data_IF_797798157865
#
_entry.id   IF_797798157865
#
_cell.length_a   1.000
_cell.length_b   1.000
_cell.length_c   1.000
_cell.angle_alpha   90.00
_cell.angle_beta   90.00
_cell.angle_gamma   90.00
#
_symmetry.space_group_name_H-M   'P 1'
#
loop_
_entity.id
_entity.type
_entity.pdbx_description
1 polymer ?
#
# COMPACT_ATOMS: atom_id res chain seq x y z
N UNK A 1 71.52 -33.16 -31.17
CA UNK A 1 71.24 -32.58 -30.11
C UNK A 1 70.28 -31.72 -30.03
N UNK A 2 69.35 -31.98 -28.94
CA UNK A 2 68.01 -31.22 -28.90
C UNK A 2 66.89 -32.10 -28.53
N UNK A 3 66.28 -31.89 -27.38
CA UNK A 3 65.60 -32.76 -26.63
C UNK A 3 64.00 -32.80 -27.49
N UNK A 4 63.78 -33.98 -27.53
CA UNK A 4 61.95 -34.17 -27.37
C UNK A 4 61.73 -34.87 -26.44
N UNK A 5 60.56 -34.34 -25.79
CA UNK A 5 60.11 -34.96 -24.03
C UNK A 5 59.07 -36.29 -24.47
N UNK A 6 59.56 -37.37 -23.57
CA UNK A 6 58.35 -38.50 -23.60
C UNK A 6 57.07 -38.15 -22.89
N UNK A 7 56.27 -38.94 -23.80
CA UNK A 7 54.53 -38.98 -23.35
C UNK A 7 54.17 -40.10 -23.31
N UNK A 8 54.18 -41.10 -22.44
CA UNK A 8 53.53 -42.35 -22.91
C UNK A 8 52.13 -42.39 -22.75
N UNK A 9 51.56 -43.37 -23.92
CA UNK A 9 50.21 -43.72 -23.90
C UNK A 9 50.13 -44.80 -22.77
N UNK A 10 48.56 -44.02 -22.03
CA UNK A 10 48.18 -45.10 -21.33
C UNK A 10 46.68 -46.02 -22.37
N UNK A 11 46.48 -46.86 -21.83
CA UNK A 11 45.53 -47.63 -22.96
C UNK A 11 44.36 -47.20 -22.47
N UNK A 12 43.03 -47.26 -22.67
CA UNK A 12 41.42 -47.14 -21.96
C UNK A 12 41.44 -48.47 -21.55
N UNK A 13 41.03 -49.22 -20.27
CA UNK A 13 40.24 -50.59 -19.67
C UNK A 13 38.55 -50.17 -20.17
N UNK A 14 38.09 -51.08 -20.93
CA UNK A 14 36.78 -51.26 -20.95
C UNK A 14 36.75 -52.24 -20.15
N UNK A 15 35.38 -52.51 -19.29
CA UNK A 15 35.12 -53.12 -18.48
C UNK A 15 32.98 -52.62 -17.98
N UNK A 16 32.77 -54.30 -17.96
CA UNK A 16 31.50 -54.73 -18.27
C UNK A 16 30.26 -53.93 -18.01
N UNK A 17 29.21 -54.42 -18.78
CA UNK A 17 27.67 -54.30 -18.71
C UNK A 17 27.52 -55.12 -17.25
N UNK A 18 26.82 -53.81 -16.37
CA UNK A 18 26.07 -54.77 -15.07
C UNK A 18 24.89 -54.72 -15.58
N UNK A 19 23.65 -54.87 -15.75
CA UNK A 19 22.48 -54.86 -15.26
C UNK A 19 22.05 -53.90 -14.43
N UNK A 20 21.27 -53.20 -14.80
CA UNK A 20 19.54 -52.56 -14.37
C UNK A 20 19.04 -53.49 -13.41
N UNK A 21 18.43 -53.00 -12.16
CA UNK A 21 17.10 -53.54 -11.40
C UNK A 21 16.64 -52.43 -11.95
N UNK A 22 15.44 -52.44 -12.50
CA UNK A 22 14.22 -51.88 -12.63
C UNK A 22 13.61 -51.76 -11.93
N UNK A 23 13.85 -50.90 -11.01
CA UNK A 23 12.53 -50.78 -9.93
C UNK A 23 11.46 -49.12 -10.29
N UNK A 24 10.54 -50.00 -10.06
CA UNK A 24 8.78 -49.28 -11.02
C UNK A 24 8.84 -48.57 -9.38
N UNK A 25 8.58 -47.03 -9.95
CA UNK A 25 8.23 -45.89 -8.82
C UNK A 25 9.01 -45.50 -8.22
N UNK A 26 9.84 -44.54 -8.92
CA UNK A 26 10.16 -42.74 -8.25
C UNK A 26 9.03 -41.73 -9.48
N UNK A 27 8.45 -41.15 -8.60
CA UNK A 27 7.95 -40.04 -9.51
C UNK A 27 9.47 -38.84 -9.37
N UNK A 28 9.43 -38.85 -11.18
CA UNK A 28 9.94 -37.71 -11.47
C UNK A 28 9.69 -36.26 -11.31
N UNK A 29 9.77 -35.86 -10.27
CA UNK A 29 9.80 -34.45 -10.21
C UNK A 29 10.73 -33.43 -10.88
N UNK A 30 10.60 -33.53 -11.66
CA UNK A 30 10.81 -32.35 -12.77
C UNK A 30 11.55 -31.18 -12.07
N UNK A 31 12.52 -31.02 -12.66
CA UNK A 31 13.24 -29.55 -12.16
C UNK A 31 12.62 -28.17 -13.22
N UNK A 32 11.37 -28.16 -12.65
CA UNK A 32 10.54 -26.65 -13.17
C UNK A 32 10.04 -26.17 -12.72
N UNK A 33 10.87 -24.75 -12.56
CA UNK A 33 10.08 -23.52 -12.37
C UNK A 33 10.36 -23.26 -10.75
N UNK A 34 11.48 -22.93 -10.21
CA UNK A 34 11.37 -21.86 -9.00
C UNK A 34 11.33 -20.74 -9.24
N UNK A 35 10.70 -19.86 -10.52
CA UNK A 35 10.34 -18.77 -10.84
C UNK A 35 8.86 -18.52 -10.79
N UNK A 36 8.18 -18.90 -10.85
CA UNK A 36 6.84 -18.32 -11.17
C UNK A 36 5.89 -18.31 -9.77
N UNK A 37 6.19 -18.05 -8.56
CA UNK A 37 5.89 -17.31 -7.28
C UNK A 37 6.35 -15.97 -6.89
N UNK A 38 6.15 -15.04 -7.89
CA UNK A 38 6.79 -13.41 -7.50
C UNK A 38 5.12 -12.72 -8.28
N UNK A 39 5.05 -12.17 -7.69
CA UNK A 39 3.96 -11.07 -7.75
C UNK A 39 3.28 -11.17 -8.27
N UNK A 40 1.78 -11.11 -7.78
CA UNK A 40 0.10 -10.70 -8.75
C UNK A 40 -0.61 -9.80 -7.76
N UNK A 41 -0.04 -9.68 -6.50
CA UNK A 41 -0.90 -9.11 -5.65
C UNK A 41 -0.44 -7.51 -5.05
N UNK A 42 -0.01 -6.73 -5.95
CA UNK A 42 -0.08 -5.28 -5.41
C UNK A 42 -0.76 -4.51 -6.17
N UNK A 43 -1.89 -4.54 -6.65
CA UNK A 43 -3.31 -4.12 -6.87
C UNK A 43 -3.80 -3.59 -5.84
N UNK A 44 -3.46 -1.77 -6.17
CA UNK A 44 -3.83 -1.21 -5.06
C UNK A 44 -4.69 -0.65 -6.25
N UNK A 45 -6.36 -0.83 -5.40
CA UNK A 45 -7.82 0.17 -5.56
C UNK A 45 -8.26 0.88 -4.38
N UNK A 46 -8.19 2.10 -5.16
CA UNK A 46 -8.81 3.32 -4.65
C UNK A 46 -9.69 3.31 -4.52
N UNK A 47 -10.20 3.47 -2.84
CA UNK A 47 -11.69 3.44 -2.47
C UNK A 47 -12.10 4.45 -2.53
N UNK A 48 -11.61 5.83 -2.15
CA UNK A 48 -11.96 7.69 -1.67
C UNK A 48 -10.49 8.14 -1.50
N UNK A 49 -10.44 9.34 -2.25
CA UNK A 49 -9.75 10.42 -2.07
C UNK A 49 -10.00 11.53 -1.94
N UNK A 50 -9.47 12.25 -0.45
CA UNK A 50 -9.93 13.63 -0.29
C UNK A 50 -8.72 14.17 -0.78
N UNK A 51 -9.53 14.92 -1.81
CA UNK A 51 -9.09 16.15 -2.95
C UNK A 51 -8.81 17.80 -2.03
N UNK A 52 -9.79 17.28 -0.97
CA UNK A 52 -9.85 19.06 0.05
C UNK A 52 -8.58 18.89 0.42
N UNK A 53 -8.15 18.05 1.26
CA UNK A 53 -6.99 17.77 1.96
C UNK A 53 -5.84 18.73 1.23
N UNK A 54 -5.39 17.91 -0.11
CA UNK A 54 -4.41 18.50 -0.86
C UNK A 54 -4.74 19.97 -1.28
N UNK A 55 -5.84 20.48 -1.37
CA UNK A 55 -6.07 21.85 -1.30
C UNK A 55 -6.42 22.84 -0.02
N UNK A 56 -6.20 22.02 1.33
CA UNK A 56 -6.22 23.23 2.41
C UNK A 56 -4.99 22.90 3.20
N UNK A 57 -4.20 22.00 2.88
CA UNK A 57 -3.01 21.42 3.46
C UNK A 57 -1.86 21.50 2.55
N UNK A 58 -0.49 21.89 2.75
CA UNK A 58 0.32 21.42 2.40
C UNK A 58 0.80 20.25 2.95
N UNK A 59 1.33 19.44 2.62
CA UNK A 59 1.43 18.06 2.53
C UNK A 59 3.17 17.16 2.64
N UNK A 60 4.28 17.53 3.41
CA UNK A 60 5.15 17.55 4.21
C UNK A 60 5.90 15.80 3.90
N UNK A 61 5.22 14.69 4.18
CA UNK A 61 5.43 13.81 4.68
C UNK A 61 4.36 13.01 4.80
N UNK A 62 4.13 11.17 3.90
CA UNK A 62 3.07 10.38 3.95
C UNK A 62 3.19 9.35 4.51
N UNK A 63 2.34 8.77 5.43
CA UNK A 63 2.37 7.69 5.92
C UNK A 63 1.16 6.55 5.89
N UNK A 64 1.42 5.33 5.47
CA UNK A 64 0.66 4.15 5.25
C UNK A 64 -0.14 3.78 6.57
N UNK A 65 -0.91 3.46 7.05
CA UNK A 65 -1.76 2.87 8.37
C UNK A 65 -2.61 1.89 7.78
N UNK A 66 -2.99 0.74 8.46
CA UNK A 66 -3.94 0.12 8.37
C UNK A 66 -5.27 0.48 9.05
N UNK A 67 -6.49 0.45 9.21
CA UNK A 67 -7.58 0.65 9.38
C UNK A 67 -8.64 -0.26 10.35
N UNK A 68 -8.46 -0.13 12.14
CA UNK A 68 -9.84 -1.23 12.52
C UNK A 68 -10.60 -1.08 12.16
N UNK A 69 -11.54 -1.73 10.94
CA UNK A 69 -12.77 -1.95 10.77
C UNK A 69 -13.63 -2.89 11.19
N UNK A 70 -14.87 -2.88 11.49
CA UNK A 70 -15.66 -4.20 12.34
C UNK A 70 -16.35 -4.34 10.31
N UNK A 71 -17.21 -5.87 10.82
CA UNK A 71 -17.51 -6.57 9.62
C UNK A 71 -18.29 -5.67 8.70
N UNK A 72 -18.99 -5.02 8.96
CA UNK A 72 -20.23 -4.34 8.23
C UNK A 72 -19.87 -3.52 7.79
N UNK A 73 -18.98 -2.40 8.35
CA UNK A 73 -17.79 -0.93 7.62
C UNK A 73 -17.37 -1.84 6.46
N UNK A 74 -16.41 -3.07 6.78
CA UNK A 74 -15.99 -3.55 5.24
C UNK A 74 -16.67 -3.72 4.16
N UNK A 75 -18.07 -3.63 4.20
CA UNK A 75 -18.77 -4.28 3.22
C UNK A 75 -19.37 -3.06 2.54
N UNK A 76 -19.54 -2.04 3.74
CA UNK A 76 -19.63 -0.21 3.06
C UNK A 76 -18.64 0.13 2.67
N UNK A 77 -17.17 -0.29 2.85
CA UNK A 77 -16.20 0.49 2.10
C UNK A 77 -15.75 -0.28 0.77
N UNK A 78 -16.45 -1.60 0.99
CA UNK A 78 -16.08 -2.19 -0.22
C UNK A 78 -17.09 -1.88 -1.32
N UNK A 79 -18.12 -1.74 -1.02
CA UNK A 79 -19.36 -0.21 -1.81
C UNK A 79 -18.66 0.94 -2.19
N UNK A 80 -17.45 1.70 -1.62
CA UNK A 80 -17.50 2.75 -1.96
C UNK A 80 -18.12 3.95 -1.21
N UNK A 81 -18.82 3.46 0.23
CA UNK A 81 -19.52 4.24 0.78
C UNK A 81 -18.89 5.29 1.53
N UNK A 82 -17.71 5.92 1.25
CA UNK A 82 -16.45 6.20 2.62
C UNK A 82 -16.22 8.21 2.04
N UNK A 83 -16.71 8.80 2.97
CA UNK A 83 -16.12 10.10 3.15
C UNK A 83 -14.90 10.53 3.69
N UNK A 84 -13.64 10.89 3.34
CA UNK A 84 -12.57 11.39 4.60
C UNK A 84 -12.35 12.95 4.37
N UNK A 85 -13.52 13.51 3.96
CA UNK A 85 -12.97 15.11 3.80
C UNK A 85 -12.92 15.84 5.06
N UNK A 86 -13.59 15.68 5.75
CA UNK A 86 -13.52 16.06 7.74
C UNK A 86 -12.72 15.67 8.85
N UNK A 87 -12.25 14.17 8.03
CA UNK A 87 -11.82 13.48 9.03
C UNK A 87 -10.22 14.22 9.47
N UNK A 88 -9.53 13.50 9.97
CA UNK A 88 -8.06 14.03 11.00
C UNK A 88 -7.86 12.88 11.76
N UNK A 89 -6.88 12.61 11.92
CA UNK A 89 -5.66 11.64 12.47
C UNK A 89 -5.52 12.79 14.04
N UNK A 90 -5.56 12.02 14.80
CA UNK A 90 -5.17 12.48 16.26
C UNK A 90 -4.33 11.04 16.98
N UNK A 91 -2.62 11.52 17.34
CA UNK A 91 -2.31 10.58 17.66
C UNK A 91 -2.14 11.31 19.57
N UNK A 92 -2.39 10.02 20.16
CA UNK A 92 -2.52 10.30 21.44
C UNK A 92 -1.78 9.05 22.35
N UNK A 93 -0.80 9.05 23.16
CA UNK A 93 -0.90 7.80 24.22
C UNK A 93 -0.07 6.80 23.44
N UNK A 94 0.70 6.97 22.32
CA UNK A 94 1.27 6.20 21.72
C UNK A 94 0.37 5.78 20.81
N UNK A 95 -1.14 5.76 20.33
CA UNK A 95 -1.89 5.06 19.54
C UNK A 95 -2.26 6.44 18.57
N UNK A 96 -2.82 6.18 17.40
CA UNK A 96 -3.36 7.16 16.38
C UNK A 96 -4.48 6.15 15.47
N UNK A 97 -5.75 7.67 15.97
CA UNK A 97 -6.66 7.11 15.59
C UNK A 97 -7.40 8.23 14.82
N UNK A 98 -8.41 7.76 13.88
CA UNK A 98 -9.24 8.23 12.72
C UNK A 98 -10.15 8.71 13.53
N UNK A 99 -10.31 10.10 13.06
CA UNK A 99 -11.92 10.68 13.75
C UNK A 99 -12.47 11.79 12.63
N UNK A 100 -13.52 11.26 12.79
CA UNK A 100 -14.67 12.56 12.07
C UNK A 100 -14.55 11.34 10.10
N UNK A 101 -13.77 10.42 10.13
CA UNK A 101 -14.22 9.71 8.78
C UNK A 101 -15.54 9.41 8.96
N UNK A 102 -16.54 9.45 7.72
CA UNK A 102 -17.85 8.82 7.86
C UNK A 102 -17.87 7.59 6.60
N UNK A 103 -17.85 6.50 7.27
CA UNK A 103 -18.10 5.46 6.61
C UNK A 103 -20.14 5.11 6.83
N UNK A 104 -20.82 5.03 5.46
CA UNK A 104 -22.41 4.78 5.40
C UNK A 104 -22.89 3.55 6.38
N UNK A 105 -23.60 3.49 6.93
CA UNK A 105 -24.09 1.97 7.21
C UNK A 105 -24.42 1.20 5.89
N UNK A 106 -24.42 -0.62 5.69
CA UNK A 106 -24.45 -1.10 5.09
C UNK A 106 -25.88 -1.26 5.08
N UNK A 107 -27.05 -1.17 3.91
CA UNK A 107 -28.27 -1.13 3.75
C UNK A 107 -28.79 -2.19 3.95
N UNK A 108 -28.01 -3.71 3.31
CA UNK A 108 -28.43 -4.72 3.57
C UNK A 108 -28.09 -5.70 4.72
N UNK A 109 -27.73 -4.62 5.78
CA UNK A 109 -27.18 -5.12 7.36
C UNK A 109 -28.46 -5.37 7.98
N UNK A 110 -29.00 -6.05 9.31
CA UNK A 110 -30.19 -5.58 10.08
C UNK A 110 -29.29 -4.33 10.72
N UNK A 111 -30.42 -3.52 11.53
CA UNK A 111 -30.25 -2.12 11.68
C UNK A 111 -29.36 -2.63 13.70
N UNK A 112 -29.33 -3.61 13.96
CA UNK A 112 -28.63 -4.26 15.32
C UNK A 112 -26.99 -4.13 14.92
N UNK A 113 -27.08 -4.19 13.74
CA UNK A 113 -25.15 -4.47 13.35
C UNK A 113 -24.72 -3.57 12.88
N UNK A 114 -25.73 -2.11 12.46
CA UNK A 114 -25.11 -0.94 11.97
C UNK A 114 -24.26 -0.49 13.15
N UNK A 115 -23.41 0.27 12.79
CA UNK A 115 -22.26 1.32 14.24
C UNK A 115 -22.59 2.81 13.53
N UNK A 116 -22.15 3.19 14.31
CA UNK A 116 -22.32 4.92 14.35
C UNK A 116 -21.17 5.52 13.10
N UNK A 117 -21.78 6.15 11.80
CA UNK A 117 -20.57 6.05 10.82
C UNK A 117 -19.54 6.83 11.03
N UNK A 118 -19.86 8.04 11.99
CA UNK A 118 -18.84 8.55 12.65
C UNK A 118 -17.51 7.87 13.77
N UNK A 119 -17.96 6.71 14.03
CA UNK A 119 -17.11 6.10 15.28
C UNK A 119 -15.08 6.37 15.36
N UNK A 120 -14.97 6.54 16.16
CA UNK A 120 -13.30 6.82 16.04
C UNK A 120 -12.81 5.14 16.01
N UNK A 121 -11.71 5.30 14.87
CA UNK A 121 -11.18 4.01 14.38
C UNK A 121 -9.58 4.52 14.57
N UNK A 122 -8.91 2.95 15.33
CA UNK A 122 -7.89 2.62 15.86
C UNK A 122 -7.09 2.59 14.02
N UNK A 123 -5.85 3.03 13.88
CA UNK A 123 -4.78 2.90 12.92
C UNK A 123 -3.74 2.38 13.90
N UNK A 124 -3.17 0.75 12.50
CA UNK A 124 -2.49 0.32 12.49
C UNK A 124 -0.92 0.54 12.08
N UNK A 125 -0.26 1.30 12.76
CA UNK A 125 1.23 1.85 12.37
C UNK A 125 2.30 0.81 12.70
N UNK A 126 3.66 1.18 12.59
CA UNK A 126 4.28 0.73 13.85
C UNK A 126 5.09 1.86 14.72
N UNK A 127 5.27 1.24 16.02
CA UNK A 127 5.66 2.55 17.29
C UNK A 127 6.67 3.34 16.68
N UNK A 128 7.60 2.90 15.84
CA UNK A 128 8.39 4.02 15.51
C UNK A 128 7.64 5.02 14.43
N UNK A 129 7.58 4.62 13.72
CA UNK A 129 6.61 5.89 13.04
C UNK A 129 5.28 6.74 13.46
N UNK A 130 5.09 5.86 14.83
CA UNK A 130 4.15 6.25 15.92
C UNK A 130 4.71 7.62 16.64
N UNK A 131 5.64 7.26 17.03
CA UNK A 131 6.82 7.75 18.07
C UNK A 131 7.35 9.31 17.17
N UNK A 132 7.62 8.93 15.86
CA UNK A 132 7.76 9.93 15.14
C UNK A 132 6.68 11.46 14.44
N UNK A 133 5.55 10.72 14.48
CA UNK A 133 4.48 11.27 14.46
C UNK A 133 4.29 12.49 15.40
N UNK A 134 4.30 11.98 16.77
CA UNK A 134 3.72 12.65 18.16
C UNK A 134 5.26 14.05 18.33
N UNK A 135 6.09 13.48 17.98
CA UNK A 135 7.30 14.80 18.14
C UNK A 135 7.14 15.84 16.71
N UNK A 136 6.81 15.49 15.71
CA UNK A 136 6.28 16.57 14.77
C UNK A 136 4.95 17.06 14.71
N UNK A 137 4.14 16.61 15.25
CA UNK A 137 3.13 17.31 15.48
C UNK A 137 2.83 18.30 16.46
N UNK A 138 3.60 17.87 17.32
CA UNK A 138 3.62 18.52 18.99
C UNK A 138 4.86 20.08 18.78
N UNK A 139 5.90 19.63 18.02
CA UNK A 139 6.86 20.49 17.90
C UNK A 139 6.84 21.51 17.00
N UNK A 140 6.02 21.29 15.78
CA UNK A 140 5.75 21.98 14.89
C UNK A 140 4.32 22.51 14.17
N UNK A 141 3.31 22.11 15.23
CA UNK A 141 2.23 22.62 14.72
C UNK A 141 1.78 21.75 13.51
N UNK A 142 1.95 20.70 13.27
CA UNK A 142 1.57 20.30 11.96
C UNK A 142 0.22 19.16 11.93
N UNK A 143 -0.34 19.43 11.61
CA UNK A 143 -2.03 18.38 11.41
C UNK A 143 -1.76 17.00 10.83
N UNK A 144 -2.14 15.98 11.24
CA UNK A 144 -2.43 14.95 10.09
C UNK A 144 -3.74 14.69 9.86
N UNK A 145 -3.79 14.38 8.28
CA UNK A 145 -4.98 14.16 7.22
C UNK A 145 -4.92 13.14 6.70
N UNK A 146 -6.16 12.37 6.71
CA UNK A 146 -6.30 11.55 5.73
C UNK A 146 -6.70 12.06 3.87
N UNK A 147 -5.66 11.12 3.64
CA UNK A 147 -5.56 11.44 1.98
C UNK A 147 -5.84 10.57 0.86
N UNK A 148 -5.86 9.14 1.18
CA UNK A 148 -6.91 8.23 0.53
C UNK A 148 -6.71 7.12 1.28
N UNK A 149 -7.99 6.36 1.34
CA UNK A 149 -8.49 5.32 1.39
C UNK A 149 -8.38 3.49 0.17
N UNK A 150 -7.72 3.16 0.25
CA UNK A 150 -7.51 2.25 -0.50
C UNK A 150 -7.13 0.35 -0.12
N UNK A 151 -7.46 -0.42 -1.16
CA UNK A 151 -7.52 -1.61 -1.07
C UNK A 151 -5.89 -2.14 -1.34
N UNK A 152 -5.30 -2.74 -0.80
CA UNK A 152 -4.00 -3.16 -0.72
C UNK A 152 -4.41 -4.75 -0.48
N UNK A 153 -4.59 -5.57 -1.95
CA UNK A 153 -4.84 -6.89 -1.98
C UNK A 153 -6.24 -6.69 -1.02
N UNK A 154 -6.47 -7.30 0.30
CA UNK A 154 -7.74 -7.90 1.02
C UNK A 154 -7.83 -7.02 2.17
N UNK A 155 -6.63 -5.98 2.49
CA UNK A 155 -6.30 -5.60 3.34
C UNK A 155 -6.81 -3.59 3.31
N UNK A 156 -7.82 -3.21 4.10
CA UNK A 156 -8.32 -1.42 3.83
C UNK A 156 -7.06 -0.76 4.55
N UNK A 157 -6.24 0.22 3.65
CA UNK A 157 -4.98 1.10 4.03
C UNK A 157 -5.66 2.14 3.82
N UNK A 158 -5.03 3.14 4.85
CA UNK A 158 -5.25 4.35 4.47
C UNK A 158 -4.02 5.23 4.46
N UNK A 159 -3.69 6.15 3.53
CA UNK A 159 -2.86 7.43 3.22
C UNK A 159 -2.84 8.02 4.68
N UNK A 160 -1.89 8.48 5.20
CA UNK A 160 -1.82 9.62 5.98
C UNK A 160 -0.78 10.89 5.88
N UNK A 161 -1.49 12.16 5.38
CA UNK A 161 -0.08 13.11 5.49
C UNK A 161 -0.10 13.91 6.83
N UNK A 162 1.15 14.26 7.13
CA UNK A 162 1.50 15.30 7.63
C UNK A 162 2.00 16.39 7.14
N UNK A 163 1.19 17.65 7.65
CA UNK A 163 0.77 18.98 6.65
C UNK A 163 0.74 20.48 7.46
N UNK A 164 1.00 21.28 7.28
CA UNK A 164 0.30 22.61 7.31
C UNK A 164 -0.44 22.57 6.40
N UNK A 165 -1.44 23.88 7.32
CA UNK A 165 -2.51 24.56 6.33
C UNK A 165 -1.83 25.51 5.75
N UNK A 166 -2.71 25.58 4.17
CA UNK A 166 -2.11 26.70 3.21
C UNK A 166 -2.29 28.26 3.77
N UNK A 167 -1.64 29.12 3.55
CA UNK A 167 -2.21 30.33 4.16
C UNK A 167 -3.50 30.57 2.15
N UNK A 168 -4.14 31.35 2.71
CA UNK A 168 -5.75 32.20 1.59
C UNK A 168 -4.67 32.64 0.20
N UNK A 169 -3.49 32.94 0.23
CA UNK A 169 -2.55 33.65 -0.68
C UNK A 169 -1.93 32.16 -1.48
N UNK A 170 -1.63 31.03 -1.00
CA UNK A 170 -1.10 30.04 -1.56
C UNK A 170 -2.15 29.47 -2.26
N UNK A 171 -3.84 29.46 -1.59
CA UNK A 171 -4.68 28.51 -1.95
C UNK A 171 -5.24 29.02 -3.46
N UNK A 172 -5.16 30.42 -3.48
CA UNK A 172 -5.44 31.55 -4.62
C UNK A 172 -4.50 31.16 -5.72
N UNK A 173 -3.30 31.14 -5.84
CA UNK A 173 -2.11 30.67 -6.64
C UNK A 173 -2.26 29.52 -7.13
N UNK A 174 -2.60 28.10 -6.24
CA UNK A 174 -2.62 27.48 -6.40
C UNK A 174 -4.29 26.79 -7.63
N UNK A 175 -5.01 27.68 -7.44
CA UNK A 175 -6.26 27.30 -8.00
C UNK A 175 -6.29 28.24 -8.93
N UNK A 176 -5.08 29.39 -9.25
CA UNK A 176 -5.37 30.13 -10.71
C UNK A 176 -4.40 29.32 -11.33
N UNK A 177 -3.18 28.38 -11.03
CA UNK A 177 -2.42 27.73 -12.05
C UNK A 177 -3.00 26.26 -12.28
N UNK A 178 -4.15 25.78 -11.62
CA UNK A 178 -4.67 24.93 -12.46
C UNK A 178 -5.70 25.27 -13.34
N UNK A 179 -6.40 26.24 -13.09
CA UNK A 179 -7.10 26.76 -14.03
C UNK A 179 -6.36 26.97 -15.20
N UNK A 180 -4.98 27.70 -15.35
CA UNK A 180 -4.48 27.85 -16.28
C UNK A 180 -3.74 26.54 -17.18
N UNK A 181 -3.46 25.38 -16.07
CA UNK A 181 -3.04 24.19 -17.34
C UNK A 181 -4.63 23.91 -17.31
N UNK A 182 -5.89 23.54 -16.89
CA UNK A 182 -6.77 23.29 -17.83
C UNK A 182 -7.30 23.93 -18.59
N UNK A 183 -7.48 25.10 -19.26
CA UNK A 183 -7.20 25.40 -19.89
C UNK A 183 -6.36 25.51 -21.42
N UNK A 184 -5.09 25.47 -21.47
CA UNK A 184 -3.76 25.11 -21.74
C UNK A 184 -4.08 23.99 -22.38
N UNK A 185 -4.63 22.66 -21.44
CA UNK A 185 -4.79 20.84 -22.02
C UNK A 185 -5.83 21.08 -22.84
N UNK A 186 -7.08 21.90 -22.72
CA UNK A 186 -8.03 22.07 -23.36
C UNK A 186 -7.79 22.85 -24.61
N UNK A 187 -6.66 23.77 -24.86
CA UNK A 187 -6.64 24.85 -26.03
C UNK A 187 -5.36 23.28 -27.31
N UNK A 188 -4.63 22.60 -26.56
CA UNK A 188 -4.03 21.59 -27.27
C UNK A 188 -4.43 20.38 -27.44
N UNK A 189 -5.86 20.04 -27.46
CA UNK A 189 -6.86 18.99 -27.44
C UNK A 189 -7.58 19.22 -28.92
N UNK A 190 -7.50 20.75 -29.25
CA UNK A 190 -8.44 21.23 -30.53
C UNK A 190 -7.52 21.13 -31.44
#
# INVERSE_FOLDING_TARGET
MGKWGISTKTPTPQHPNTLTPQHPNTPKLFHFSVDYMANQDDKIKIISDNRQARHLYEILETFEAGVQLLGTEVKSVRAGKVNLRDGYVLVRNGEAVLINVHISPYEQSSEYFNHDPRRTRKLLMHKKEISKLIGQVEQKGLTLVPLKMYFKGSWVKISIGLGRGKKLHDKREDLKRRQDQRDMARAMKR
#
